data_IF_419956357550
#
_entry.id   IF_419956357550
#
_cell.length_a   1.000
_cell.length_b   1.000
_cell.length_c   1.000
_cell.angle_alpha   90.00
_cell.angle_beta   90.00
_cell.angle_gamma   90.00
#
_symmetry.space_group_name_H-M   'P 1'
#
loop_
_entity.id
_entity.type
_entity.pdbx_description
1 polymer ?
#
# COMPACT_ATOMS: atom_id res chain seq x y z
N UNK A 1 4.94 -2.34 -32.83
CA UNK A 1 3.65 -1.75 -33.18
C UNK A 1 2.70 -2.86 -33.39
N UNK A 2 2.09 -3.85 -32.44
CA UNK A 2 0.94 -4.36 -32.83
C UNK A 2 0.64 -5.01 -31.80
N UNK A 3 -1.44 -4.80 -31.67
CA UNK A 3 -1.94 -4.50 -30.56
C UNK A 3 -2.35 -6.59 -30.05
N UNK A 4 -2.86 -6.64 -29.28
CA UNK A 4 -3.44 -7.79 -29.06
C UNK A 4 -4.31 -8.07 -27.87
N UNK A 5 -5.71 -8.25 -28.23
CA UNK A 5 -7.02 -7.87 -27.24
C UNK A 5 -6.79 -9.27 -26.66
N UNK A 6 -6.48 -9.42 -25.12
CA UNK A 6 -7.42 -10.42 -24.72
C UNK A 6 -7.39 -9.98 -23.24
N UNK A 7 -9.11 -10.38 -22.82
CA UNK A 7 -9.44 -10.29 -21.21
C UNK A 7 -9.03 -10.58 -20.18
N UNK A 8 -8.62 -10.11 -19.18
CA UNK A 8 -8.80 -10.55 -17.99
C UNK A 8 -8.26 -9.51 -16.66
N UNK A 9 -8.92 -7.84 -16.43
CA UNK A 9 -8.07 -7.18 -15.50
C UNK A 9 -8.97 -6.62 -14.70
N UNK A 10 -8.68 -6.90 -13.67
CA UNK A 10 -9.44 -5.95 -12.39
C UNK A 10 -8.34 -6.14 -10.89
N UNK A 11 -8.05 -4.53 -10.72
CA UNK A 11 -8.03 -3.67 -9.58
C UNK A 11 -6.72 -2.79 -9.46
N UNK A 12 -5.66 -3.78 -10.72
CA UNK A 12 -4.24 -2.86 -10.38
C UNK A 12 -3.90 -1.33 -11.08
N UNK A 13 -4.45 -2.03 -12.38
CA UNK A 13 -4.05 -0.98 -13.60
C UNK A 13 -4.77 0.27 -13.39
N UNK A 14 -6.32 0.24 -12.79
CA UNK A 14 -7.24 1.34 -13.17
C UNK A 14 -6.77 2.47 -11.80
N UNK A 15 -5.84 2.90 -11.16
CA UNK A 15 -5.17 3.89 -10.44
C UNK A 15 -4.20 4.74 -11.52
N UNK A 16 -3.53 4.46 -12.46
CA UNK A 16 -2.90 4.90 -13.53
C UNK A 16 -3.72 5.05 -14.71
N UNK A 17 -4.68 4.77 -14.94
CA UNK A 17 -5.47 4.84 -16.35
C UNK A 17 -5.13 4.22 -17.05
N UNK A 18 -3.91 2.98 -17.08
CA UNK A 18 -3.47 2.21 -18.26
C UNK A 18 -4.17 1.20 -18.72
N UNK A 19 -5.70 0.98 -18.42
CA UNK A 19 -6.70 -0.43 -18.52
C UNK A 19 -6.94 -0.03 -20.20
N UNK A 20 -7.65 1.33 -20.37
CA UNK A 20 -8.11 1.71 -21.91
C UNK A 20 -7.43 3.48 -21.98
N UNK A 21 -6.99 3.49 -23.34
CA UNK A 21 -7.54 5.06 -23.63
C UNK A 21 -8.38 5.64 -23.68
N UNK A 22 -9.61 5.03 -23.20
CA UNK A 22 -10.95 5.87 -22.62
C UNK A 22 -11.08 6.38 -21.12
N UNK A 23 -10.93 7.57 -20.86
CA UNK A 23 -11.06 7.78 -19.60
C UNK A 23 -11.98 7.50 -18.73
N UNK A 24 -13.24 7.85 -19.30
CA UNK A 24 -14.14 7.52 -19.10
C UNK A 24 -14.83 6.19 -18.73
N UNK A 25 -14.56 5.23 -19.10
CA UNK A 25 -14.40 3.71 -19.19
C UNK A 25 -13.51 3.14 -17.86
N UNK A 26 -12.26 3.89 -17.90
CA UNK A 26 -11.28 3.87 -16.75
C UNK A 26 -11.92 4.14 -15.52
N UNK A 27 -12.67 5.43 -15.78
CA UNK A 27 -13.40 5.67 -14.77
C UNK A 27 -14.57 4.91 -13.92
N UNK A 28 -15.68 4.37 -14.67
CA UNK A 28 -16.63 3.78 -14.28
C UNK A 28 -15.94 2.51 -13.82
N UNK A 29 -15.27 1.79 -14.71
CA UNK A 29 -14.70 0.40 -13.82
C UNK A 29 -13.72 0.72 -12.55
N UNK A 30 -13.31 1.91 -12.42
CA UNK A 30 -12.66 2.26 -11.30
C UNK A 30 -13.77 2.01 -10.74
N UNK A 31 -14.75 2.70 -10.46
CA UNK A 31 -15.95 2.98 -9.15
C UNK A 31 -16.27 1.60 -9.14
N UNK A 32 -17.12 0.99 -9.93
CA UNK A 32 -17.52 -0.38 -9.64
C UNK A 32 -17.08 -1.22 -9.09
N UNK A 33 -15.41 -1.54 -9.36
CA UNK A 33 -14.63 -2.34 -8.77
C UNK A 33 -14.09 -1.95 -6.82
N UNK A 34 -13.70 -0.93 -7.20
CA UNK A 34 -12.98 0.23 -5.85
C UNK A 34 -14.53 0.03 -4.75
N UNK A 35 -15.50 0.68 -5.14
CA UNK A 35 -16.63 0.70 -4.33
C UNK A 35 -17.18 -0.56 -3.62
N UNK A 36 -16.59 -1.76 -4.45
CA UNK A 36 -17.10 -3.37 -4.46
C UNK A 36 -16.43 -3.57 -3.68
N UNK A 37 -15.29 -3.30 -3.11
CA UNK A 37 -14.20 -3.89 -1.94
C UNK A 37 -14.11 -2.47 -0.98
N UNK A 38 -15.31 -1.79 -0.91
CA UNK A 38 -15.03 -0.63 0.47
C UNK A 38 -14.01 0.52 -0.02
N UNK A 39 -13.45 0.61 -1.00
CA UNK A 39 -12.06 1.85 -1.66
C UNK A 39 -13.39 3.20 -2.00
N UNK A 40 -13.29 3.95 -1.71
CA UNK A 40 -13.11 5.11 -2.71
C UNK A 40 -12.07 5.57 -3.72
N UNK A 41 -12.72 5.43 -4.77
CA UNK A 41 -11.66 5.01 -5.88
C UNK A 41 -11.55 6.19 -6.56
N UNK A 42 -11.40 7.91 -6.15
CA UNK A 42 -10.64 8.83 -6.87
C UNK A 42 -10.47 9.33 -5.11
N UNK A 43 -10.46 8.95 -4.18
CA UNK A 43 -9.69 9.49 -2.87
C UNK A 43 -8.77 8.17 -2.85
N UNK A 44 -8.46 6.86 -3.04
CA UNK A 44 -7.49 6.66 -2.95
C UNK A 44 -6.41 6.62 -4.39
N UNK A 45 -7.11 6.74 -5.73
CA UNK A 45 -5.73 6.88 -6.81
C UNK A 45 -5.14 8.42 -6.87
N UNK A 46 -6.15 9.31 -6.41
CA UNK A 46 -4.72 10.37 -5.80
C UNK A 46 -4.15 10.20 -4.88
N UNK A 47 -4.33 9.86 -3.75
CA UNK A 47 -3.42 9.83 -2.36
C UNK A 47 -2.33 8.94 -3.12
N UNK A 48 -3.21 7.26 -4.13
CA UNK A 48 -1.77 6.60 -4.45
C UNK A 48 -1.00 7.14 -5.52
N UNK A 49 -1.42 8.16 -6.15
CA UNK A 49 -0.51 8.67 -7.24
C UNK A 49 0.47 9.67 -6.97
N UNK A 50 -0.16 10.78 -5.37
CA UNK A 50 1.14 11.06 -4.73
C UNK A 50 2.02 10.37 -4.13
N UNK A 51 1.58 8.80 -3.35
CA UNK A 51 2.81 7.96 -3.07
C UNK A 51 3.77 8.15 -3.86
N UNK A 52 2.92 7.28 -5.55
CA UNK A 52 4.25 7.40 -6.59
C UNK A 52 4.96 8.76 -6.61
N UNK A 53 4.92 9.64 -6.73
CA UNK A 53 5.42 11.18 -6.75
C UNK A 53 6.53 11.43 -5.80
N UNK A 54 5.94 10.41 -4.62
CA UNK A 54 6.96 10.79 -3.61
C UNK A 54 7.57 9.45 -2.76
N UNK A 55 7.80 8.49 -3.31
CA UNK A 55 8.08 7.60 -2.43
C UNK A 55 9.21 7.34 -2.07
N UNK A 56 9.57 6.79 -1.01
CA UNK A 56 10.32 6.75 -0.06
C UNK A 56 11.10 8.36 0.34
N UNK A 57 10.66 9.36 0.17
CA UNK A 57 10.78 10.69 0.90
C UNK A 57 10.11 10.24 2.39
N UNK A 58 11.09 11.11 3.42
CA UNK A 58 9.93 11.02 4.90
C UNK A 58 8.96 11.56 5.09
N UNK A 59 8.73 12.65 4.46
CA UNK A 59 7.51 13.81 4.99
C UNK A 59 6.41 13.46 3.45
N UNK A 60 6.89 13.30 2.77
CA UNK A 60 6.48 13.61 1.22
C UNK A 60 5.29 12.77 0.64
N UNK A 61 6.16 11.39 0.84
CA UNK A 61 5.18 10.06 1.05
C UNK A 61 3.88 9.79 2.14
N UNK A 62 2.95 8.41 1.48
CA UNK A 62 1.32 8.85 2.07
C UNK A 62 1.61 7.39 3.65
N UNK A 63 1.62 6.20 2.63
CA UNK A 63 1.44 5.25 3.49
C UNK A 63 2.10 4.76 3.76
N UNK A 64 2.96 3.79 4.92
CA UNK A 64 3.58 2.92 5.72
C UNK A 64 5.14 3.74 5.60
N UNK A 65 5.17 5.13 5.87
CA UNK A 65 5.75 6.37 6.33
C UNK A 65 6.92 6.25 7.50
N UNK A 66 8.40 6.20 7.52
CA UNK A 66 8.86 6.05 8.58
C UNK A 66 8.22 7.76 9.30
N UNK A 67 8.06 7.29 11.09
CA UNK A 67 7.71 8.48 12.01
C UNK A 67 9.21 8.87 12.19
N UNK A 68 9.52 9.90 12.43
CA UNK A 68 10.24 10.32 13.20
C UNK A 68 10.14 10.35 14.36
N UNK A 69 11.14 10.11 15.40
CA UNK A 69 11.27 9.79 16.37
C UNK A 69 10.76 10.63 17.69
N UNK A 70 10.80 11.74 17.43
CA UNK A 70 9.64 12.96 18.22
C UNK A 70 7.99 12.15 17.74
N UNK A 71 7.92 12.08 17.16
CA UNK A 71 6.39 11.98 16.66
C UNK A 71 5.97 10.34 17.64
N UNK A 72 6.66 9.40 16.96
CA UNK A 72 6.87 8.23 17.04
C UNK A 72 6.75 8.07 18.84
N UNK A 73 7.68 8.66 19.58
CA UNK A 73 7.32 8.68 21.12
C UNK A 73 6.39 9.10 21.79
N UNK A 74 5.69 10.73 20.84
CA UNK A 74 4.52 11.19 21.08
C UNK A 74 3.00 10.35 20.74
N UNK A 75 3.07 9.01 20.24
CA UNK A 75 2.03 7.77 19.96
C UNK A 75 1.59 7.47 21.03
N UNK A 76 0.13 7.89 21.11
CA UNK A 76 -0.09 6.52 22.39
C UNK A 76 -0.54 5.30 22.02
N UNK A 77 -0.68 4.05 23.44
CA UNK A 77 -0.43 3.01 22.89
C UNK A 77 -1.10 2.50 22.24
N UNK A 78 -2.40 2.86 21.93
CA UNK A 78 -3.22 1.74 21.11
C UNK A 78 -2.92 2.02 19.42
N UNK A 79 -2.67 3.19 19.07
CA UNK A 79 -1.80 3.29 18.05
C UNK A 79 -0.49 2.56 17.62
N UNK A 80 0.44 2.48 18.63
CA UNK A 80 1.84 1.68 18.44
C UNK A 80 1.08 0.21 18.42
N UNK A 81 0.35 -0.11 19.66
CA UNK A 81 -0.37 -1.45 18.76
C UNK A 81 -0.25 -1.98 17.42
N UNK A 82 -1.85 -0.98 17.49
CA UNK A 82 -1.92 -1.54 16.04
C UNK A 82 -1.10 -1.16 15.02
N UNK A 83 -0.08 -1.05 15.19
CA UNK A 83 0.87 -0.11 14.26
C UNK A 83 2.09 -1.24 14.19
N UNK A 84 2.45 -1.88 15.05
CA UNK A 84 3.40 -2.99 15.22
C UNK A 84 3.65 -4.20 15.94
N UNK A 85 2.03 -4.55 16.23
CA UNK A 85 1.68 -5.92 16.48
C UNK A 85 1.26 -6.72 16.11
N UNK A 86 1.84 -7.80 15.11
CA UNK A 86 1.35 -8.79 14.09
C UNK A 86 0.04 -9.67 15.26
N UNK A 87 -1.28 -9.92 14.37
CA UNK A 87 -1.18 -8.97 13.24
C UNK A 87 -2.19 -7.89 12.88
N UNK A 88 -2.26 -7.22 13.67
CA UNK A 88 -2.91 -5.97 13.58
C UNK A 88 -2.80 -5.26 12.59
N UNK A 89 -1.27 -4.58 12.16
CA UNK A 89 -0.96 -3.54 11.17
C UNK A 89 -1.87 -4.16 9.74
N UNK A 90 -1.70 -5.48 9.56
CA UNK A 90 -2.52 -6.36 8.16
C UNK A 90 -4.02 -5.57 8.15
N UNK A 91 -4.44 -4.92 9.21
CA UNK A 91 -5.80 -4.96 8.92
C UNK A 91 -5.63 -2.86 8.71
N UNK A 92 -4.95 -2.39 9.00
CA UNK A 92 -4.70 -1.26 8.93
C UNK A 92 -5.35 0.44 7.77
N UNK A 93 -5.20 -0.84 6.61
CA UNK A 93 -6.11 -0.08 5.36
C UNK A 93 -6.96 0.37 5.72
N UNK A 94 -8.51 -0.07 6.15
CA UNK A 94 -9.77 0.80 5.68
C UNK A 94 -9.48 1.98 6.96
N UNK A 95 -8.56 1.95 8.13
CA UNK A 95 -7.94 3.00 8.95
C UNK A 95 -7.39 4.09 8.03
N UNK A 96 -6.90 3.46 7.31
CA UNK A 96 -5.76 4.37 6.64
C UNK A 96 -6.62 5.39 5.75
N UNK A 97 -7.36 4.57 5.21
CA UNK A 97 -8.67 5.61 4.89
C UNK A 97 -9.58 6.45 4.85
N UNK A 98 -9.62 6.24 6.42
CA UNK A 98 -10.68 6.85 7.50
C UNK A 98 -9.76 8.59 8.24
N UNK A 99 -8.65 8.03 8.05
CA UNK A 99 -7.46 9.02 9.41
C UNK A 99 -6.18 9.19 8.42
N UNK A 100 -5.56 8.43 7.57
CA UNK A 100 -4.03 8.45 7.09
C UNK A 100 -3.26 7.77 8.29
N UNK A 101 -1.76 7.94 7.66
CA UNK A 101 -0.74 7.16 8.43
C UNK A 101 -0.67 8.14 9.92
N UNK A 102 -0.35 7.63 11.14
CA UNK A 102 0.28 8.39 11.93
C UNK A 102 0.88 9.39 11.70
N UNK A 103 0.67 11.12 12.10
CA UNK A 103 1.41 12.23 11.96
C UNK A 103 1.02 12.73 10.33
N UNK A 104 0.18 12.20 9.69
CA UNK A 104 -0.58 12.84 8.63
C UNK A 104 -2.31 13.33 9.15
N UNK A 105 -2.82 13.59 8.31
CA UNK A 105 -4.22 14.53 8.40
C UNK A 105 -5.17 14.61 7.29
N UNK A 106 -6.42 14.13 7.61
CA UNK A 106 -7.27 13.62 6.10
C UNK A 106 -7.43 12.38 5.92
N UNK A 107 -8.82 12.40 5.07
CA UNK A 107 -9.65 10.96 4.85
C UNK A 107 -9.83 11.04 3.21
N UNK A 108 -9.76 9.98 2.99
CA UNK A 108 -10.33 10.02 1.59
C UNK A 108 -11.43 9.62 1.03
N UNK A 109 -12.51 9.74 2.20
CA UNK A 109 -13.69 10.10 1.58
C UNK A 109 -13.72 11.06 2.11
N UNK A 110 -13.26 12.54 2.71
CA UNK A 110 -13.32 14.40 2.93
C UNK A 110 -12.69 14.98 1.72
N UNK A 111 -13.86 15.49 0.53
CA UNK A 111 -13.51 16.47 -0.59
C UNK A 111 -12.20 17.19 0.36
N UNK A 112 -12.54 18.08 1.12
CA UNK A 112 -11.93 18.98 1.49
C UNK A 112 -10.61 18.43 2.85
N UNK A 113 -10.27 17.36 2.54
CA UNK A 113 -9.23 16.88 3.01
C UNK A 113 -7.71 17.28 2.21
N UNK A 114 -6.64 17.35 3.46
CA UNK A 114 -5.67 18.12 3.16
C UNK A 114 -4.81 17.14 1.43
N UNK A 115 -5.47 15.99 1.48
CA UNK A 115 -5.11 14.99 0.42
C UNK A 115 -5.45 15.69 -1.32
N UNK A 116 -6.37 16.52 -0.80
CA UNK A 116 -7.18 16.54 -2.47
C UNK A 116 -7.03 18.06 -2.57
N UNK A 117 -6.50 18.68 -4.12
CA UNK A 117 -6.75 19.89 -4.34
C UNK A 117 -8.21 20.10 -5.20
N UNK A 118 -8.30 21.59 -4.87
CA UNK A 118 -9.82 22.12 -4.97
C UNK A 118 -10.73 21.38 -6.03
N UNK A 119 -9.91 21.36 -7.21
CA UNK A 119 -10.18 21.33 -8.19
C UNK A 119 -10.63 19.21 -8.31
N UNK A 120 -9.88 18.93 -7.35
CA UNK A 120 -10.18 17.12 -7.39
C UNK A 120 -11.47 16.99 -6.43
N UNK A 121 -12.13 17.89 -5.77
CA UNK A 121 -13.14 17.81 -4.43
C UNK A 121 -14.17 17.05 -5.31
N UNK A 122 -14.60 17.57 -6.45
CA UNK A 122 -15.89 16.77 -6.80
C UNK A 122 -15.72 15.77 -7.34
N UNK A 123 -14.77 14.91 -7.62
CA UNK A 123 -14.49 13.23 -8.11
C UNK A 123 -14.40 12.68 -6.86
N UNK A 124 -13.70 13.07 -5.49
CA UNK A 124 -14.02 12.31 -4.28
C UNK A 124 -15.16 12.31 -3.49
N UNK A 125 -15.76 13.60 -3.67
CA UNK A 125 -17.38 13.60 -3.57
C UNK A 125 -18.38 12.26 -4.32
N UNK A 126 -18.09 12.19 -5.37
CA UNK A 126 -18.25 11.44 -6.64
C UNK A 126 -17.99 9.48 -6.18
N UNK A 127 -17.00 9.59 -5.82
CA UNK A 127 -16.44 8.21 -4.82
C UNK A 127 -16.83 7.59 -3.72
N UNK A 128 -16.91 8.98 -3.10
CA UNK A 128 -17.98 8.90 -1.69
C UNK A 128 -19.31 8.22 -1.30
N UNK A 129 -20.03 8.92 -2.77
CA UNK A 129 -21.23 8.55 -2.60
C UNK A 129 -21.79 6.95 -3.37
N UNK A 130 -20.37 6.95 -4.39
CA UNK A 130 -20.69 5.40 -5.03
C UNK A 130 -20.20 4.37 -3.77
N UNK A 131 -19.19 4.84 -2.68
CA UNK A 131 -19.05 3.77 -1.77
C UNK A 131 -20.39 3.98 -0.79
N UNK A 132 -20.64 4.72 -0.39
CA UNK A 132 -21.91 4.76 0.47
C UNK A 132 -23.59 3.85 -0.46
N UNK A 133 -23.37 4.66 -1.22
CA UNK A 133 -24.74 3.76 -2.19
C UNK A 133 -23.81 1.69 -1.96
N UNK A 134 -22.56 1.56 -2.01
CA UNK A 134 -22.21 0.40 -1.74
C UNK A 134 -22.49 -0.17 -0.28
N UNK A 135 -22.06 0.21 0.48
CA UNK A 135 -22.39 0.46 2.03
C UNK A 135 -23.99 -0.05 2.20
N UNK A 136 -24.94 1.10 1.61
CA UNK A 136 -26.44 0.27 1.62
C UNK A 136 -26.40 -0.41 1.16
N UNK A 137 -26.01 -0.79 -0.40
CA UNK A 137 -26.41 -2.07 -1.02
C UNK A 137 -26.25 -3.15 -0.06
N UNK A 138 -24.90 -3.24 0.58
CA UNK A 138 -24.44 -4.50 1.08
C UNK A 138 -25.78 -4.41 2.53
N UNK A 139 -25.99 -3.41 3.37
CA UNK A 139 -26.89 -3.25 4.29
C UNK A 139 -28.27 -4.16 3.77
N UNK A 140 -28.71 -3.72 2.60
CA UNK A 140 -29.84 -4.28 1.88
C UNK A 140 -30.49 -6.31 1.88
N UNK A 141 -29.02 -6.24 1.39
CA UNK A 141 -28.33 -7.82 1.24
C UNK A 141 -28.01 -8.48 2.60
N UNK A 142 -27.82 -7.94 3.45
CA UNK A 142 -27.85 -8.05 5.18
C UNK A 142 -29.20 -8.18 5.42
N UNK A 143 -30.14 -7.43 5.24
CA UNK A 143 -31.50 -7.97 5.90
C UNK A 143 -32.60 -8.97 5.32
N UNK A 144 -32.00 -9.22 3.46
CA UNK A 144 -32.21 -11.11 2.65
C UNK A 144 -31.92 -11.70 3.34
N UNK A 145 -30.38 -11.82 3.16
CA UNK A 145 -29.81 -13.36 3.50
C UNK A 145 -29.05 -13.36 4.93
N UNK A 146 -29.43 -12.57 5.97
CA UNK A 146 -29.14 -12.52 7.35
C UNK A 146 -27.57 -11.80 6.97
N UNK A 147 -26.89 -10.89 8.25
CA UNK A 147 -26.02 -10.72 8.59
C UNK A 147 -24.54 -11.92 8.67
N UNK A 148 -25.22 -13.08 8.94
CA UNK A 148 -24.02 -14.24 9.13
C UNK A 148 -23.92 -14.88 8.07
N UNK A 149 -24.58 -14.85 7.32
CA UNK A 149 -24.68 -15.10 5.93
C UNK A 149 -23.59 -13.81 5.24
N UNK A 150 -24.08 -12.78 5.05
CA UNK A 150 -23.27 -11.71 5.05
C UNK A 150 -21.44 -12.10 4.96
N UNK A 151 -21.43 -11.42 6.44
CA UNK A 151 -20.22 -11.71 6.93
C UNK A 151 -19.36 -13.12 6.68
N UNK A 152 -19.71 -14.47 5.92
CA UNK A 152 -19.37 -15.03 5.03
C UNK A 152 -19.01 -15.20 3.96
N UNK A 153 -19.80 -14.69 2.61
CA UNK A 153 -19.76 -14.32 1.76
C UNK A 153 -19.12 -13.34 1.45
N UNK A 154 -18.88 -12.15 1.94
CA UNK A 154 -18.84 -11.10 1.79
C UNK A 154 -17.63 -10.43 2.58
N UNK A 155 -17.89 -10.58 3.91
CA UNK A 155 -17.22 -9.97 4.98
C UNK A 155 -15.40 -10.64 4.99
N UNK A 156 -15.64 -11.51 5.54
CA UNK A 156 -14.81 -12.51 5.45
C UNK A 156 -13.33 -13.08 3.94
N UNK A 157 -13.92 -12.85 3.09
CA UNK A 157 -13.17 -12.80 1.82
C UNK A 157 -12.46 -10.88 1.96
N UNK A 158 -13.65 -10.66 2.32
CA UNK A 158 -12.70 -8.54 2.44
C UNK A 158 -11.68 -8.49 3.23
N UNK A 159 -12.04 -9.16 4.59
CA UNK A 159 -10.93 -9.17 5.53
C UNK A 159 -9.64 -9.99 5.02
N UNK A 160 -9.90 -10.85 4.41
CA UNK A 160 -8.19 -11.38 3.79
C UNK A 160 -8.08 -11.06 2.55
N UNK A 161 -8.47 -10.43 2.02
CA UNK A 161 -8.52 -9.22 0.62
C UNK A 161 -7.28 -7.90 1.22
N UNK A 162 -8.04 -7.01 3.20
CA UNK A 162 -7.31 -6.47 3.24
C UNK A 162 -5.79 -6.69 3.66
N UNK A 163 -6.09 -7.84 4.88
CA UNK A 163 -4.86 -8.67 5.31
C UNK A 163 -3.54 -8.61 4.24
N UNK A 164 -4.21 -9.49 2.67
CA UNK A 164 -3.08 -9.26 1.65
C UNK A 164 -2.81 -8.02 1.05
N UNK A 165 -3.74 -7.05 1.37
CA UNK A 165 -3.30 -5.87 0.64
C UNK A 165 -2.24 -5.34 1.67
N UNK A 166 -2.49 -4.71 2.37
CA UNK A 166 -1.56 -4.34 3.56
C UNK A 166 -0.32 -5.12 3.67
N UNK A 167 -0.05 -6.59 3.55
CA UNK A 167 1.07 -7.23 3.98
C UNK A 167 1.87 -7.46 2.49
N UNK A 168 1.49 -7.02 1.41
CA UNK A 168 1.79 -6.84 -0.06
C UNK A 168 2.65 -5.19 0.06
N UNK A 169 1.88 -4.44 0.02
CA UNK A 169 2.22 -2.57 0.35
C UNK A 169 3.14 -2.83 1.11
N UNK A 170 3.00 -3.24 2.27
CA UNK A 170 4.32 -3.07 3.49
C UNK A 170 5.08 -3.67 3.17
N UNK A 171 5.54 -4.93 2.33
CA UNK A 171 6.93 -5.68 2.14
C UNK A 171 7.32 -4.91 0.98
N UNK A 172 6.46 -4.43 0.05
CA UNK A 172 6.86 -3.85 -1.27
C UNK A 172 8.24 -2.43 -1.07
N UNK A 173 7.90 -1.63 0.54
CA UNK A 173 8.42 -1.11 1.02
C UNK A 173 9.70 -1.06 2.65
N UNK A 174 9.25 -2.32 2.37
CA UNK A 174 9.95 -2.94 3.91
C UNK A 174 10.23 -4.46 3.77
N UNK A 175 11.23 -4.66 5.02
CA UNK A 175 11.40 -6.01 5.08
C UNK A 175 12.42 -6.90 4.31
N UNK A 176 13.33 -6.27 4.02
CA UNK A 176 14.60 -5.96 3.45
C UNK A 176 15.74 -6.82 4.23
N UNK A 177 16.97 -7.18 3.65
CA UNK A 177 18.17 -7.86 4.31
C UNK A 177 18.98 -6.67 4.70
N UNK A 178 19.20 -6.13 4.06
CA UNK A 178 19.43 -4.27 4.55
C UNK A 178 18.56 -3.53 4.49
N UNK A 179 18.76 -2.87 5.65
CA UNK A 179 18.10 -1.32 5.91
C UNK A 179 18.17 -0.70 4.65
N UNK A 180 16.52 -0.17 4.26
CA UNK A 180 16.58 0.30 2.97
C UNK A 180 16.77 1.99 3.23
N UNK A 181 17.63 3.20 2.95
CA UNK A 181 17.36 4.78 3.29
C UNK A 181 15.79 5.36 3.13
N UNK A 182 15.96 6.28 3.69
CA UNK A 182 14.78 6.84 3.58
C UNK A 182 15.24 8.59 3.48
N UNK A 183 14.84 9.32 2.29
CA UNK A 183 14.96 10.11 2.35
C UNK A 183 14.66 11.68 2.61
N UNK A 184 15.13 12.68 2.58
CA UNK A 184 14.72 13.94 3.00
C UNK A 184 15.68 15.46 1.84
N UNK A 185 14.92 16.10 2.05
CA UNK A 185 15.35 17.59 1.20
C UNK A 185 15.58 17.44 0.01
N UNK A 186 17.42 17.54 -0.18
CA UNK A 186 18.42 17.77 -1.32
C UNK A 186 18.47 16.08 -1.92
N UNK A 187 18.49 15.03 -0.92
CA UNK A 187 19.14 13.67 -1.05
C UNK A 187 18.06 12.98 -1.53
N UNK A 188 16.64 13.61 -1.57
CA UNK A 188 15.19 12.91 -2.77
C UNK A 188 15.88 13.03 -4.17
N UNK A 189 15.41 11.83 -4.22
CA UNK A 189 14.97 12.29 -5.90
C UNK A 189 14.16 11.60 -6.32
N UNK A 190 13.30 11.18 -7.68
CA UNK A 190 12.34 10.63 -7.90
C UNK A 190 12.87 8.90 -8.35
N UNK A 191 14.32 8.97 -8.83
CA UNK A 191 14.74 7.50 -8.89
C UNK A 191 15.62 6.71 -7.58
N UNK A 192 16.08 7.65 -6.86
CA UNK A 192 16.82 7.34 -5.61
C UNK A 192 15.07 6.86 -4.50
N UNK A 193 14.27 7.53 -4.29
CA UNK A 193 13.58 6.82 -3.88
C UNK A 193 12.47 5.52 -4.13
N UNK A 194 12.44 5.73 -5.81
CA UNK A 194 11.87 4.30 -6.47
C UNK A 194 12.95 3.29 -6.29
N UNK A 195 14.29 3.24 -6.19
CA UNK A 195 15.39 2.14 -5.67
C UNK A 195 14.99 1.59 -4.69
N UNK A 196 14.51 2.58 -3.59
CA UNK A 196 14.29 1.55 -2.78
C UNK A 196 13.49 1.00 -2.07
N UNK A 197 12.25 0.78 -3.16
CA UNK A 197 11.17 -0.52 -2.99
C UNK A 197 12.16 -1.96 -3.19
N UNK A 198 11.01 -2.59 -3.57
CA UNK A 198 11.68 -3.77 -2.92
C UNK A 198 10.68 -4.92 -4.11
N UNK A 199 11.23 -5.61 -4.67
CA UNK A 199 10.40 -6.86 -5.98
C UNK A 199 10.40 -8.05 -5.18
N UNK A 200 9.28 -8.54 -4.63
CA UNK A 200 8.79 -9.78 -4.38
C UNK A 200 8.28 -10.96 -5.25
N UNK A 201 8.71 -11.91 -4.57
CA UNK A 201 8.31 -13.03 -5.07
C UNK A 201 7.19 -13.79 -4.73
N UNK A 202 5.81 -13.63 -4.95
CA UNK A 202 4.67 -14.26 -4.15
C UNK A 202 4.31 -15.83 -4.54
N UNK A 203 5.18 -16.45 -5.56
CA UNK A 203 5.06 -17.74 -5.59
C UNK A 203 3.43 -18.00 -6.80
N UNK A 204 2.57 -18.95 -6.65
CA UNK A 204 1.17 -19.08 -7.12
C UNK A 204 0.70 -17.71 -7.13
N UNK A 205 0.29 -17.26 -6.41
CA UNK A 205 -0.09 -15.83 -5.71
C UNK A 205 0.31 -14.79 -6.89
N UNK A 206 1.31 -14.46 -7.76
CA UNK A 206 1.86 -13.43 -8.37
C UNK A 206 0.93 -13.07 -9.74
N UNK A 207 0.37 -14.22 -10.01
CA UNK A 207 -0.59 -13.83 -11.08
C UNK A 207 -1.96 -13.92 -10.92
N UNK A 208 -2.39 -13.54 -9.37
CA UNK A 208 -3.68 -13.71 -9.17
C UNK A 208 -3.35 -11.87 -8.75
N UNK A 209 -2.53 -11.67 -8.36
CA UNK A 209 -2.41 -9.99 -8.27
C UNK A 209 -1.45 -9.08 -8.84
N UNK A 210 -1.40 -9.95 -10.74
CA UNK A 210 -0.77 -8.96 -11.88
C UNK A 210 0.41 -8.59 -12.14
N UNK A 211 1.36 -9.77 -10.52
CA UNK A 211 2.77 -9.44 -10.79
C UNK A 211 2.90 -8.21 -10.16
N UNK A 212 2.20 -7.94 -9.35
CA UNK A 212 2.68 -6.58 -8.35
C UNK A 212 4.16 -6.60 -7.94
N UNK A 213 4.29 -8.05 -7.78
CA UNK A 213 6.01 -7.70 -7.11
C UNK A 213 7.27 -7.20 -7.79
N UNK A 214 6.92 -7.01 -8.99
CA UNK A 214 7.42 -5.99 -9.87
C UNK A 214 7.72 -4.96 -9.85
N UNK A 215 8.05 -4.65 -8.18
CA UNK A 215 7.25 -3.40 -7.83
C UNK A 215 8.12 -2.04 -8.31
N UNK A 216 9.78 -2.53 -7.87
CA UNK A 216 10.58 -1.39 -8.45
C UNK A 216 9.93 -0.64 -10.23
N UNK A 217 9.87 -1.39 -10.74
CA UNK A 217 9.62 -1.10 -12.32
C UNK A 217 8.32 -0.37 -12.63
N UNK A 218 7.28 -0.85 -11.76
CA UNK A 218 6.30 -0.27 -11.52
C UNK A 218 6.01 1.28 -10.77
N UNK A 219 7.07 1.46 -9.71
CA UNK A 219 7.47 2.82 -8.92
C UNK A 219 8.08 3.41 -10.01
N UNK A 220 9.15 2.91 -10.71
CA UNK A 220 9.80 3.88 -11.67
C UNK A 220 9.02 4.75 -13.07
N UNK A 221 8.15 3.75 -13.58
CA UNK A 221 7.46 3.64 -14.52
C UNK A 221 6.03 3.27 -14.87
N UNK A 222 5.03 3.68 -13.89
CA UNK A 222 3.49 3.45 -13.07
C UNK A 222 2.95 3.88 -14.18
N UNK A 223 3.04 3.80 -15.53
CA UNK A 223 2.24 4.11 -16.63
C UNK A 223 2.93 2.50 -17.44
N UNK A 224 3.52 2.01 -17.50
CA UNK A 224 3.69 0.83 -17.67
C UNK A 224 2.27 -0.44 -17.06
N UNK A 225 1.33 -0.66 -17.86
CA UNK A 225 0.58 -1.92 -17.91
C UNK A 225 1.25 -3.00 -16.89
N UNK A 226 0.41 -3.97 -16.11
CA UNK A 226 0.88 -4.81 -15.07
C UNK A 226 1.44 -6.30 -16.04
N UNK A 227 0.74 -5.86 -17.35
CA UNK A 227 1.69 -7.38 -18.13
C UNK A 227 2.38 -7.14 -19.05
N UNK A 228 2.99 -6.12 -18.92
CA UNK A 228 4.44 -5.81 -19.33
C UNK A 228 5.30 -5.23 -18.33
N UNK A 229 5.12 -5.64 -17.44
CA UNK A 229 5.37 -4.94 -15.87
C UNK A 229 6.92 -5.91 -15.84
N UNK A 230 6.39 -7.51 -15.69
CA UNK A 230 7.77 -8.82 -16.19
C UNK A 230 8.75 -8.47 -17.29
N UNK A 231 8.32 -8.02 -18.19
CA UNK A 231 8.93 -7.92 -19.60
C UNK A 231 9.98 -6.90 -19.18
N UNK A 232 9.45 -5.74 -18.79
CA UNK A 232 10.20 -4.20 -18.51
C UNK A 232 11.13 -5.06 -17.50
N UNK A 233 10.81 -5.18 -16.35
CA UNK A 233 11.32 -5.36 -15.15
C UNK A 233 13.06 -6.44 -15.96
N UNK A 234 12.45 -7.39 -16.73
CA UNK A 234 14.02 -8.42 -16.98
C UNK A 234 14.86 -7.40 -18.06
N UNK A 235 14.47 -6.30 -18.57
CA UNK A 235 15.08 -5.14 -19.25
C UNK A 235 15.79 -4.05 -18.57
N UNK A 236 14.94 -3.96 -17.48
CA UNK A 236 15.56 -3.04 -16.42
C UNK A 236 16.74 -3.04 -16.04
N UNK A 237 16.57 -4.83 -15.36
CA UNK A 237 17.61 -5.32 -14.69
C UNK A 237 19.20 -5.07 -14.80
N UNK A 238 18.70 -5.24 -16.64
CA UNK A 238 20.21 -4.93 -17.49
C UNK A 238 21.28 -3.55 -16.95
N UNK A 239 19.98 -2.67 -16.91
CA UNK A 239 20.68 -1.61 -17.45
C UNK A 239 20.83 -0.75 -15.04
N UNK A 240 20.33 -1.55 -14.45
CA UNK A 240 20.07 -0.94 -13.10
C UNK A 240 21.29 -1.79 -12.71
N UNK A 241 21.64 -3.23 -13.49
CA UNK A 241 22.61 -3.39 -12.72
C UNK A 241 23.16 -3.84 -11.07
N UNK A 242 23.55 -3.30 -10.20
CA UNK A 242 24.09 -3.11 -9.18
C UNK A 242 22.99 -3.07 -8.07
N UNK A 243 22.18 -1.69 -8.89
CA UNK A 243 20.99 -1.07 -7.72
C UNK A 243 20.02 -1.93 -7.91
N UNK A 244 19.54 -2.78 -8.60
CA UNK A 244 18.80 -4.07 -8.58
C UNK A 244 18.93 -4.89 -7.87
N UNK A 245 17.60 -5.19 -6.74
CA UNK A 245 17.59 -6.34 -5.90
C UNK A 245 16.92 -7.33 -5.94
N UNK A 246 17.78 -8.19 -6.92
CA UNK A 246 17.07 -9.65 -6.79
C UNK A 246 15.87 -10.00 -5.97
N UNK A 247 14.99 -10.03 -6.25
CA UNK A 247 13.98 -10.75 -4.99
C UNK A 247 14.68 -12.42 -5.16
N UNK A 248 14.29 -13.14 -3.61
CA UNK A 248 14.73 -14.22 -3.27
C UNK A 248 13.15 -15.21 -3.68
N UNK A 249 13.53 -16.58 -4.58
CA UNK A 249 12.62 -16.86 -5.62
C UNK A 249 11.68 -17.58 -4.12
N UNK A 250 10.31 -18.18 -4.47
CA UNK A 250 9.31 -18.06 -4.05
C UNK A 250 9.02 -20.12 -4.28
N UNK A 251 8.97 -20.74 -2.79
CA UNK A 251 8.17 -22.06 -3.58
C UNK A 251 6.50 -21.30 -4.15
N UNK A 252 5.58 -22.54 -4.10
CA UNK A 252 4.02 -22.26 -4.60
C UNK A 252 3.87 -21.37 -3.23
N UNK A 253 4.02 -21.35 -2.28
CA UNK A 253 3.83 -20.64 -0.82
C UNK A 253 4.76 -19.65 -0.70
N UNK A 254 4.56 -18.49 -0.51
CA UNK A 254 5.73 -17.54 -0.20
C UNK A 254 6.07 -17.37 1.45
N UNK A 255 6.41 -18.72 1.99
CA UNK A 255 6.45 -18.84 3.12
C UNK A 255 7.95 -17.85 3.86
N UNK A 256 8.82 -17.71 2.52
CA UNK A 256 9.76 -16.70 2.92
C UNK A 256 9.63 -15.54 3.48
N UNK A 257 8.61 -14.97 3.03
CA UNK A 257 8.20 -13.31 2.83
C UNK A 257 7.91 -12.87 4.65
N UNK A 258 7.22 -14.42 5.52
CA UNK A 258 6.99 -14.11 7.43
C UNK A 258 8.23 -13.63 7.63
N UNK A 259 9.16 -14.07 7.91
CA UNK A 259 10.07 -13.68 8.66
C UNK A 259 10.70 -12.33 8.35
N UNK A 260 10.84 -11.86 6.98
CA UNK A 260 10.69 -10.56 6.89
C UNK A 260 9.55 -9.63 7.00
N UNK A 261 8.52 -10.10 7.13
CA UNK A 261 7.56 -9.19 7.66
C UNK A 261 7.45 -8.59 9.05
N UNK A 262 7.85 -10.04 10.07
CA UNK A 262 7.54 -9.74 10.90
C UNK A 262 8.58 -9.43 12.05
N UNK A 263 10.19 -9.82 11.11
CA UNK A 263 11.60 -8.89 11.86
C UNK A 263 11.36 -7.21 11.52
N UNK A 264 11.15 -6.77 9.98
CA UNK A 264 10.78 -5.34 9.90
C UNK A 264 9.49 -5.09 10.52
N UNK A 265 8.56 -5.59 11.28
CA UNK A 265 7.28 -4.59 11.63
C UNK A 265 7.76 -4.55 13.27
N UNK A 266 9.18 -5.29 13.57
CA UNK A 266 9.32 -5.59 15.12
C UNK A 266 10.74 -5.04 15.04
N UNK A 267 10.91 -4.32 14.00
CA UNK A 267 12.47 -3.55 14.29
C UNK A 267 12.46 -2.57 13.99
N UNK A 268 11.53 -1.94 12.97
CA UNK A 268 11.21 -0.59 12.48
C UNK A 268 10.86 0.43 12.34
N UNK A 269 10.55 0.68 13.68
CA UNK A 269 9.64 1.73 14.45
C UNK A 269 9.68 3.05 14.03
N UNK A 270 10.97 3.52 13.93
CA UNK A 270 11.05 5.47 13.63
C UNK A 270 12.63 6.03 13.03
N UNK A 271 12.55 6.65 12.78
CA UNK A 271 13.47 7.19 12.24
C UNK A 271 14.40 8.53 12.64
N UNK A 272 15.67 8.67 12.55
CA UNK A 272 16.15 10.22 13.51
C UNK A 272 15.58 11.20 12.87
N UNK A 273 15.15 11.84 13.77
CA UNK A 273 14.49 13.26 13.42
C UNK A 273 15.46 14.26 12.81
N UNK A 274 17.14 13.79 12.38
CA UNK A 274 18.15 14.43 11.82
C UNK A 274 18.59 13.59 10.77
N UNK A 275 19.48 14.71 9.88
CA UNK A 275 20.13 14.00 8.56
C UNK A 275 18.89 13.23 7.50
N UNK A 276 19.81 13.62 6.04
CA UNK A 276 18.71 13.66 4.80
C UNK A 276 18.99 12.70 4.49
N UNK A 277 19.70 11.41 4.88
CA UNK A 277 19.84 9.70 4.53
C UNK A 277 19.53 9.24 5.88
N UNK A 278 18.44 9.13 5.94
CA UNK A 278 17.81 7.88 7.23
C UNK A 278 17.60 6.48 7.23
N UNK A 279 17.60 5.70 8.11
CA UNK A 279 17.26 4.08 8.44
C UNK A 279 16.42 3.88 9.31
N UNK A 280 15.12 2.99 9.46
CA UNK A 280 14.90 2.76 10.32
C UNK A 280 15.56 2.58 11.41
N UNK A 281 15.03 2.12 12.58
CA UNK A 281 15.75 2.68 13.79
C UNK A 281 15.05 1.72 15.00
N UNK A 282 15.04 0.63 16.40
CA UNK A 282 14.47 0.02 16.89
C UNK A 282 14.29 0.51 17.96
N UNK A 283 13.20 0.40 18.46
CA UNK A 283 12.71 0.94 20.62
C UNK A 283 12.97 -0.14 20.37
N UNK A 284 14.05 -0.30 21.37
CA UNK A 284 14.14 -1.32 22.43
C UNK A 284 13.90 -1.54 23.52
N UNK A 285 12.87 -0.24 24.09
CA UNK A 285 11.99 0.04 25.30
C UNK A 285 10.59 -0.59 25.19
N UNK A 286 10.20 -0.90 24.08
CA UNK A 286 9.03 -1.60 23.72
C UNK A 286 8.88 -3.27 23.74
N UNK A 287 10.35 -3.33 24.07
CA UNK A 287 10.18 -5.48 24.13
C UNK A 287 10.89 -5.72 25.88
N UNK A 288 10.53 -4.19 26.57
CA UNK A 288 11.50 -4.28 28.07
C UNK A 288 10.12 -4.37 29.03
N UNK A 289 8.85 -4.16 28.63
CA UNK A 289 7.38 -4.08 29.68
C UNK A 289 6.82 -5.59 29.65
N UNK A 290 7.32 -6.96 29.13
CA UNK A 290 6.81 -7.73 29.23
C UNK A 290 7.90 -8.80 30.29
N UNK A 291 8.74 -8.37 31.05
CA UNK A 291 9.53 -9.03 31.99
C UNK A 291 9.63 -8.51 33.14
N UNK A 292 8.81 -7.47 33.37
CA UNK A 292 8.42 -6.92 34.81
C UNK A 292 7.20 -7.04 35.62
N UNK A 293 6.16 -8.24 35.03
CA UNK A 293 5.18 -8.59 35.94
C UNK A 293 5.22 -10.03 36.36
N UNK A 294 6.39 -10.44 35.74
CA UNK A 294 6.63 -11.59 36.98
C UNK A 294 7.62 -11.42 37.45
N UNK A 295 7.36 -11.43 39.35
CA UNK A 295 8.24 -11.46 40.22
C UNK A 295 7.29 -11.20 41.52
#
# INVERSE_FOLDING_TARGET
MQYDNNNNILLYEKWHGSFSDNPVLNNVVGHFLHSSILVPYHGWRISHKTHHQNHGHVENDESWVPLPEKLYKKLDYSTKFLRYKIPFPMFAYPIYLWSRSPGKSGSHFNPYSALFRADERKLVMTSTILWAAMVAFLFCVSTIIGPLSLLKVYGVPYLIFVMWLDTVTYLHHHGHEQKLPWYRGKEWSYLRGGLTTVDRDYGLFNKIHHDIGTHVIHHLFPQIPHYHLVEATREAKRVLGKYYREPRKSGPIPFHLIPSLVKSIQSDHYVSDTGDVVFYQTDTSHFSSSKLHTN
#
